data_IF_872477635637
#
_entry.id   IF_872477635637
#
_cell.length_a   1.000
_cell.length_b   1.000
_cell.length_c   1.000
_cell.angle_alpha   90.00
_cell.angle_beta   90.00
_cell.angle_gamma   90.00
#
_symmetry.space_group_name_H-M   'P 1'
#
loop_
_entity.id
_entity.type
_entity.pdbx_description
1 polymer ?
#
# COMPACT_ATOMS: atom_id res chain seq x y z
N UNK A 1 15.23 40.69 10.37
CA UNK A 1 15.00 40.02 9.48
C UNK A 1 15.65 38.66 9.19
N UNK A 2 15.05 37.07 9.76
CA UNK A 2 15.95 36.31 9.66
C UNK A 2 15.01 35.23 8.69
N UNK A 3 15.86 34.65 7.69
CA UNK A 3 15.33 34.27 6.75
C UNK A 3 15.43 32.49 7.74
N UNK A 4 13.96 31.91 7.61
CA UNK A 4 13.93 30.59 8.20
C UNK A 4 14.90 30.03 7.21
N UNK A 5 15.89 29.27 7.81
CA UNK A 5 16.82 27.60 7.37
C UNK A 5 15.63 26.42 6.90
N UNK A 6 15.56 26.61 5.56
CA UNK A 6 14.63 25.42 5.18
C UNK A 6 15.51 24.16 5.43
N UNK A 7 15.72 23.59 6.10
CA UNK A 7 16.77 22.11 6.18
C UNK A 7 15.84 21.12 5.41
N UNK A 8 16.55 21.32 3.81
CA UNK A 8 16.05 20.05 2.91
C UNK A 8 16.58 19.00 3.91
N UNK A 9 15.90 17.98 4.82
CA UNK A 9 16.82 16.61 5.18
C UNK A 9 16.79 16.13 3.76
N UNK A 10 18.06 15.66 2.82
CA UNK A 10 17.97 15.40 2.05
C UNK A 10 18.77 13.48 2.79
N UNK A 11 17.88 11.98 2.10
CA UNK A 11 18.42 11.21 2.79
C UNK A 11 18.82 10.27 1.43
N UNK A 12 19.31 9.45 1.53
CA UNK A 12 19.14 8.30 0.48
C UNK A 12 18.60 6.78 1.09
N UNK A 13 18.09 6.08 0.61
CA UNK A 13 17.63 4.65 1.01
C UNK A 13 16.95 3.96 -0.07
N UNK A 14 17.49 2.59 0.26
CA UNK A 14 17.33 1.55 -0.76
C UNK A 14 15.59 1.39 -1.39
N UNK A 15 16.04 1.61 -2.63
CA UNK A 15 14.42 1.00 -2.94
C UNK A 15 12.92 0.25 -2.02
N UNK A 16 13.76 -0.81 -2.07
CA UNK A 16 12.92 -1.95 -1.19
C UNK A 16 12.55 -1.43 -0.17
N UNK A 17 13.41 -0.31 0.92
CA UNK A 17 12.80 0.04 2.05
C UNK A 17 11.74 1.34 1.89
N UNK A 18 11.80 1.56 0.82
CA UNK A 18 11.00 3.24 0.16
C UNK A 18 10.08 2.47 -0.13
N UNK A 19 9.40 1.34 -0.64
CA UNK A 19 8.23 0.53 -1.20
C UNK A 19 8.12 -0.39 0.79
N UNK A 20 8.73 -0.25 1.16
CA UNK A 20 7.90 -1.27 2.02
C UNK A 20 7.13 0.16 3.67
N UNK A 21 8.12 0.96 3.58
CA UNK A 21 7.22 2.15 3.86
C UNK A 21 5.62 2.80 3.27
N UNK A 22 5.87 2.57 1.81
CA UNK A 22 4.83 2.95 1.37
C UNK A 22 3.72 2.00 1.24
N UNK A 23 4.16 0.26 1.68
CA UNK A 23 2.92 -0.25 2.52
C UNK A 23 2.61 -0.04 3.76
N UNK A 24 3.71 0.78 4.46
CA UNK A 24 3.31 1.07 5.98
C UNK A 24 2.29 2.21 6.21
N UNK A 25 2.71 2.85 5.31
CA UNK A 25 1.61 3.97 5.44
C UNK A 25 0.11 3.69 4.95
N UNK A 26 0.05 2.85 3.83
CA UNK A 26 -1.45 2.42 3.24
C UNK A 26 -2.23 1.93 4.73
N UNK A 27 -1.91 0.83 5.40
CA UNK A 27 -2.00 0.54 6.28
C UNK A 27 -2.14 0.91 7.78
N UNK A 28 -1.91 2.29 7.81
CA UNK A 28 -1.68 3.17 8.77
C UNK A 28 -3.03 3.73 8.83
N UNK A 29 -3.43 4.34 7.14
CA UNK A 29 -4.64 5.03 6.52
C UNK A 29 -5.77 4.36 7.21
N UNK A 30 -5.47 2.99 7.48
CA UNK A 30 -6.91 2.06 8.04
C UNK A 30 -6.71 1.58 9.51
N UNK A 31 -5.78 2.43 9.71
CA UNK A 31 -6.13 1.94 11.49
C UNK A 31 -5.78 0.59 12.17
N UNK A 32 -4.76 -0.34 10.62
CA UNK A 32 -4.58 -1.15 11.07
C UNK A 32 -3.05 -1.79 12.30
N UNK A 33 -3.00 -2.20 13.02
CA UNK A 33 -2.45 -2.01 13.99
C UNK A 33 -0.71 -2.79 13.88
N UNK A 34 -0.02 -1.90 14.57
CA UNK A 34 1.40 -2.24 14.32
C UNK A 34 2.49 -3.44 14.18
N UNK A 35 1.44 -4.37 15.14
CA UNK A 35 2.21 -5.78 14.67
C UNK A 35 1.70 -6.43 13.70
N UNK A 36 0.73 -6.05 12.58
CA UNK A 36 0.06 -6.09 11.83
C UNK A 36 1.04 -5.68 10.53
N UNK A 37 1.02 -4.17 10.65
CA UNK A 37 1.87 -3.58 9.72
C UNK A 37 3.39 -3.81 9.68
N UNK A 38 3.97 -4.45 10.15
CA UNK A 38 5.87 -4.94 10.55
C UNK A 38 5.76 -6.47 9.69
N UNK A 39 4.67 -6.96 9.87
CA UNK A 39 4.42 -8.34 9.19
C UNK A 39 4.17 -7.99 7.43
N UNK A 40 3.61 -7.35 7.38
CA UNK A 40 3.35 -6.86 5.91
C UNK A 40 4.49 -6.43 5.54
N UNK A 41 5.41 -5.15 6.16
CA UNK A 41 6.98 -4.88 5.58
C UNK A 41 8.22 -6.00 6.09
N UNK A 42 7.71 -6.98 6.78
CA UNK A 42 8.65 -7.78 6.47
C UNK A 42 8.04 -8.64 5.05
N UNK A 43 7.27 -8.82 5.16
CA UNK A 43 6.68 -10.13 3.60
C UNK A 43 7.20 -9.22 2.63
N UNK A 44 6.53 -7.54 2.56
CA UNK A 44 7.19 -7.03 1.39
C UNK A 44 8.93 -6.85 1.44
N UNK A 45 9.68 -7.02 2.61
CA UNK A 45 11.52 -7.88 2.19
C UNK A 45 11.78 -8.47 1.70
N UNK A 46 10.77 -9.79 1.58
CA UNK A 46 11.03 -11.27 1.13
C UNK A 46 10.27 -11.19 -0.20
N UNK A 47 9.56 -10.20 -1.17
CA UNK A 47 9.31 -10.28 -2.24
C UNK A 47 7.97 -11.24 -2.05
N UNK A 48 7.39 -11.31 -1.13
CA UNK A 48 6.32 -12.73 -0.83
C UNK A 48 5.32 -11.52 -0.85
N UNK A 49 5.12 -10.66 -0.47
CA UNK A 49 3.68 -9.49 -0.87
C UNK A 49 3.49 -9.20 -2.25
N UNK A 50 2.79 -9.17 -3.38
CA UNK A 50 2.31 -8.33 -4.54
C UNK A 50 1.69 -7.06 -4.15
N UNK A 51 0.73 -7.16 -3.21
CA UNK A 51 -0.28 -6.01 -3.28
C UNK A 51 -0.90 -6.21 -1.85
N UNK A 52 -1.31 -5.02 -1.17
CA UNK A 52 -1.83 -4.83 -0.38
C UNK A 52 -2.94 -3.75 -0.40
N UNK A 53 -3.95 -4.65 -0.03
CA UNK A 53 -5.54 -3.15 -0.26
C UNK A 53 -6.40 -3.19 1.13
N UNK A 54 -6.72 -1.84 1.05
CA UNK A 54 -7.17 -1.62 2.53
C UNK A 54 -8.72 -0.74 2.07
N UNK A 55 -10.12 -1.24 2.51
CA UNK A 55 -11.29 -1.26 2.03
C UNK A 55 -12.15 -0.82 3.27
N UNK A 56 -13.02 -0.18 2.85
CA UNK A 56 -14.18 0.32 3.52
C UNK A 56 -15.73 0.13 3.05
N UNK A 57 -16.35 -0.45 4.37
CA UNK A 57 -17.72 -0.97 4.35
C UNK A 57 -18.91 -0.16 4.53
N UNK A 58 -20.03 0.23 4.17
CA UNK A 58 -21.23 0.88 4.45
C UNK A 58 -21.97 -0.18 6.04
N UNK A 59 -23.20 0.46 6.76
CA UNK A 59 -23.44 -0.51 7.45
C UNK A 59 -23.84 -2.04 6.84
N UNK A 60 -23.70 -2.12 5.72
CA UNK A 60 -24.41 -3.48 5.28
C UNK A 60 -23.40 -4.55 5.14
N UNK A 61 -22.12 -3.75 5.09
CA UNK A 61 -21.17 -4.63 4.92
C UNK A 61 -20.55 -4.53 3.38
N UNK A 62 -21.56 -4.10 2.54
CA UNK A 62 -20.74 -4.34 1.73
C UNK A 62 -19.51 -2.91 0.92
N UNK A 63 -18.47 -2.99 0.25
CA UNK A 63 -18.05 -2.21 0.40
C UNK A 63 -17.99 -1.03 -0.68
N UNK A 64 -17.45 0.09 -0.25
CA UNK A 64 -17.79 1.53 -1.00
C UNK A 64 -16.16 1.75 -1.33
N UNK A 65 -15.21 2.21 -0.90
CA UNK A 65 -14.39 2.57 -1.15
C UNK A 65 -12.65 1.63 -1.12
N UNK A 66 -11.96 1.26 -1.60
CA UNK A 66 -10.92 0.67 -2.10
C UNK A 66 -9.62 1.36 -2.24
N UNK A 67 -8.17 1.15 -1.72
CA UNK A 67 -7.04 1.63 -2.17
C UNK A 67 -6.15 0.29 -1.89
N UNK A 68 -5.84 -0.21 -3.61
CA UNK A 68 -4.58 -0.73 -3.46
C UNK A 68 -3.19 -0.25 -3.51
N UNK A 69 -2.38 -1.11 -2.56
CA UNK A 69 -1.09 -0.87 -3.23
C UNK A 69 -0.71 -2.15 -3.80
N UNK A 70 0.10 -2.08 -4.89
CA UNK A 70 0.64 -3.19 -6.00
C UNK A 70 2.54 -2.83 -6.13
N UNK A 71 3.02 -3.52 -6.38
CA UNK A 71 4.69 -3.87 -6.31
C UNK A 71 4.66 -4.91 -7.71
N UNK A 72 5.13 -4.67 -8.89
CA UNK A 72 6.15 -5.38 -9.72
C UNK A 72 7.49 -5.91 -9.60
N UNK A 73 7.38 -6.98 -8.65
CA UNK A 73 8.77 -7.44 -8.54
C UNK A 73 9.39 -7.83 -9.43
N UNK A 74 9.45 -8.14 -10.73
CA UNK A 74 10.28 -7.99 -12.13
C UNK A 74 11.00 -6.71 -12.26
N UNK A 75 10.00 -5.67 -12.13
CA UNK A 75 10.72 -4.43 -12.42
C UNK A 75 11.21 -3.79 -11.30
N UNK A 76 10.91 -4.15 -10.06
CA UNK A 76 11.87 -3.72 -9.46
C UNK A 76 12.93 -4.76 -8.91
N UNK A 77 13.51 -5.68 -9.48
CA UNK A 77 15.19 -6.62 -9.59
C UNK A 77 15.37 -5.61 -10.94
N UNK A 78 14.40 -5.39 -12.10
CA UNK A 78 15.65 -4.80 -12.83
C UNK A 78 16.29 -3.20 -12.33
N UNK A 79 15.41 -2.66 -11.93
CA UNK A 79 16.05 -0.81 -11.04
C UNK A 79 16.51 -1.17 -10.00
N UNK A 80 16.64 -1.78 -9.07
CA UNK A 80 17.43 -2.39 -8.09
C UNK A 80 18.82 -2.99 -8.93
N UNK A 81 18.98 -2.77 -10.15
CA UNK A 81 20.42 -2.77 -11.08
C UNK A 81 20.72 -1.87 -11.11
N UNK A 82 19.67 -1.06 -11.92
CA UNK A 82 20.14 0.52 -12.50
C UNK A 82 20.25 1.35 -11.61
N UNK A 83 19.01 1.77 -10.41
CA UNK A 83 18.87 2.74 -9.45
C UNK A 83 18.80 2.16 -8.49
N UNK A 84 19.51 1.81 -7.81
CA UNK A 84 19.20 0.50 -6.26
C UNK A 84 18.29 1.86 -4.85
N UNK A 85 19.16 2.68 -4.84
CA UNK A 85 18.67 3.77 -4.23
C UNK A 85 17.56 5.19 -4.75
N UNK A 86 16.78 5.34 -3.85
CA UNK A 86 15.90 6.66 -3.57
C UNK A 86 16.56 7.84 -3.20
N UNK A 87 16.92 8.46 -3.64
CA UNK A 87 16.80 10.21 -3.18
C UNK A 87 15.84 10.53 -2.77
N UNK A 88 15.41 10.53 -1.48
CA UNK A 88 14.25 11.25 -0.82
C UNK A 88 14.58 12.81 -0.45
N UNK A 89 13.85 13.65 -0.61
CA UNK A 89 14.16 15.20 -0.62
C UNK A 89 13.65 16.11 -1.82
N UNK A 90 13.49 14.95 -2.98
CA UNK A 90 12.91 14.98 -3.56
C UNK A 90 11.43 16.20 -3.58
N UNK A 91 10.76 17.04 -4.20
CA UNK A 91 10.09 18.02 -3.69
C UNK A 91 8.40 16.92 -3.73
N UNK A 92 7.75 16.93 -2.71
CA UNK A 92 6.92 16.55 -2.19
C UNK A 92 6.15 15.02 -1.27
N UNK A 93 7.91 14.41 -1.04
CA UNK A 93 8.06 13.81 -0.32
C UNK A 93 8.02 14.32 0.90
N UNK A 94 7.21 13.88 2.21
CA UNK A 94 7.09 13.78 3.81
C UNK A 94 7.04 12.61 4.40
N UNK A 95 8.13 12.56 5.57
CA UNK A 95 8.86 11.53 6.31
C UNK A 95 8.50 10.15 5.24
N UNK A 96 9.49 10.56 4.45
CA UNK A 96 9.13 8.79 3.99
C UNK A 96 7.96 8.46 2.75
N UNK A 97 7.03 9.24 2.81
CA UNK A 97 6.06 8.62 2.13
C UNK A 97 5.79 9.29 1.01
N UNK A 98 5.28 9.26 -0.31
CA UNK A 98 5.37 9.22 -1.63
C UNK A 98 4.30 10.15 -1.59
N UNK A 99 4.34 11.60 -2.47
CA UNK A 99 3.08 12.28 -2.70
C UNK A 99 1.55 11.42 -2.91
N UNK A 100 1.89 10.93 -4.02
CA UNK A 100 0.58 9.88 -4.40
C UNK A 100 -0.51 8.66 -3.44
N UNK A 101 0.89 8.41 -2.49
CA UNK A 101 0.25 7.24 -1.01
C UNK A 101 -0.27 8.55 -0.30
N UNK A 102 0.39 9.93 0.15
CA UNK A 102 -0.24 10.35 0.47
C UNK A 102 -2.20 10.84 0.53
N UNK A 103 -2.45 11.35 -0.48
CA UNK A 103 -3.43 11.81 -1.52
C UNK A 103 -4.38 10.87 -1.68
N UNK A 104 -3.92 9.39 -2.02
CA UNK A 104 -4.99 8.24 -1.94
C UNK A 104 -5.22 7.94 -0.23
N UNK A 105 -4.24 7.67 0.39
CA UNK A 105 -4.59 7.19 1.94
C UNK A 105 -5.25 8.11 2.69
N UNK A 106 -5.22 9.66 2.42
CA UNK A 106 -6.06 10.74 2.99
C UNK A 106 -7.39 10.83 2.48
N UNK A 107 -7.85 10.45 1.22
CA UNK A 107 -9.04 10.44 0.55
C UNK A 107 -9.84 9.28 1.12
N UNK A 108 -8.64 7.95 1.45
CA UNK A 108 -9.58 7.12 1.87
C UNK A 108 -10.17 7.34 3.76
N UNK A 109 -9.10 7.38 4.15
CA UNK A 109 -9.38 8.00 5.01
C UNK A 109 -10.65 8.71 5.88
N UNK A 110 -10.63 10.31 4.70
CA UNK A 110 -11.44 11.62 4.97
C UNK A 110 -12.89 10.63 4.41
N UNK A 111 -13.00 10.02 3.57
CA UNK A 111 -14.41 8.85 2.91
C UNK A 111 -14.78 8.10 4.38
N UNK A 112 -13.63 7.11 5.06
CA UNK A 112 -14.29 6.58 5.94
C UNK A 112 -15.05 7.32 7.28
N UNK A 113 -14.35 8.27 7.17
CA UNK A 113 -14.72 9.38 8.43
C UNK A 113 -16.03 9.59 8.20
N UNK A 114 -16.15 10.62 7.01
CA UNK A 114 -17.33 11.40 6.85
C UNK A 114 -18.48 10.84 6.54
N UNK A 115 -18.42 8.80 6.12
CA UNK A 115 -19.26 7.83 5.40
C UNK A 115 -19.27 7.12 6.82
N UNK A 116 -19.04 7.27 7.70
CA UNK A 116 -18.67 5.95 9.18
C UNK A 116 -18.49 4.63 8.94
N UNK A 117 -17.57 4.74 7.88
CA UNK A 117 -17.52 3.03 7.06
C UNK A 117 -16.85 2.08 8.01
N UNK A 118 -16.71 0.95 7.97
CA UNK A 118 -16.03 0.22 8.81
C UNK A 118 -14.33 -0.04 7.83
N UNK A 119 -13.06 -0.27 8.10
CA UNK A 119 -12.27 -0.38 7.54
C UNK A 119 -11.84 -1.86 8.20
N UNK A 120 -11.27 -2.50 6.80
CA UNK A 120 -10.88 -3.59 6.36
C UNK A 120 -9.49 -4.12 5.82
N UNK A 121 -8.82 -5.21 5.35
CA UNK A 121 -7.67 -4.91 4.37
C UNK A 121 -7.64 -6.54 4.04
N UNK A 122 -6.54 -6.57 2.86
CA UNK A 122 -6.34 -8.03 2.43
C UNK A 122 -4.93 -7.65 1.97
N UNK A 123 -4.19 -8.90 1.66
CA UNK A 123 -3.16 -9.32 1.01
C UNK A 123 -3.14 -10.42 -0.18
N UNK A 124 -2.38 -9.90 -1.20
CA UNK A 124 -2.38 -10.59 -1.93
C UNK A 124 -0.69 -10.89 -1.63
N UNK A 125 -0.47 -12.29 -1.99
CA UNK A 125 0.99 -13.25 -2.21
C UNK A 125 1.69 -13.08 -3.31
N UNK A 126 2.56 -12.65 -3.43
CA UNK A 126 3.28 -12.41 -4.83
C UNK A 126 2.97 -14.13 -5.59
N UNK A 127 2.65 -14.47 -7.22
CA UNK A 127 2.55 -15.07 -7.72
C UNK A 127 3.16 -16.47 -7.77
N UNK A 128 4.77 -16.11 -7.35
CA UNK A 128 5.99 -17.17 -7.32
C UNK A 128 5.80 -17.60 -5.83
N UNK A 129 5.24 -16.97 -4.50
CA UNK A 129 4.93 -17.90 -3.49
C UNK A 129 3.44 -18.79 -3.75
N UNK A 130 3.16 -17.93 -4.71
CA UNK A 130 1.00 -19.00 -4.55
C UNK A 130 1.47 -19.82 -4.91
N UNK A 131 2.20 -20.32 -6.07
CA UNK A 131 2.55 -21.76 -6.54
C UNK A 131 3.33 -22.41 -6.36
N UNK A 132 4.18 -22.40 -4.99
CA UNK A 132 4.84 -23.50 -4.42
C UNK A 132 3.75 -23.60 -2.65
N UNK A 133 3.41 -24.21 -2.79
CA UNK A 133 2.59 -25.10 -1.54
C UNK A 133 2.88 -25.05 0.25
N UNK A 134 4.26 -24.47 -0.15
CA UNK A 134 5.00 -25.11 1.20
C UNK A 134 5.43 -23.43 1.64
N UNK A 135 5.45 -22.58 0.57
CA UNK A 135 5.87 -21.38 0.78
C UNK A 135 4.74 -20.55 1.30
N UNK A 136 3.46 -20.67 0.40
CA UNK A 136 1.99 -20.53 0.05
C UNK A 136 1.19 -20.68 1.95
N UNK A 137 1.75 -21.68 2.44
CA UNK A 137 1.44 -22.46 3.72
C UNK A 137 2.04 -21.54 4.75
N UNK A 138 3.34 -21.38 4.68
CA UNK A 138 4.14 -20.73 5.24
C UNK A 138 3.60 -18.98 5.88
N UNK A 139 4.03 -18.39 4.33
CA UNK A 139 3.25 -17.20 4.17
C UNK A 139 2.13 -17.14 4.58
N UNK A 140 0.98 -17.28 4.80
CA UNK A 140 -0.36 -17.47 5.19
C UNK A 140 -0.51 -17.47 6.29
N UNK A 141 0.17 -18.38 7.05
CA UNK A 141 0.26 -18.50 8.70
C UNK A 141 0.92 -17.57 8.98
N UNK A 142 2.34 -17.17 8.77
CA UNK A 142 2.56 -16.05 9.54
C UNK A 142 2.05 -14.68 9.32
N UNK A 143 1.42 -14.09 8.05
CA UNK A 143 0.98 -13.13 8.23
C UNK A 143 -0.93 -13.43 8.40
N UNK A 144 -1.41 -14.45 9.69
CA UNK A 144 -2.29 -14.46 9.84
C UNK A 144 -3.53 -14.36 9.05
N UNK A 145 -3.28 -14.72 7.82
CA UNK A 145 -4.17 -15.01 6.47
C UNK A 145 -5.27 -15.49 6.77
N UNK A 146 -6.64 -15.23 7.13
CA UNK A 146 -7.57 -16.36 7.46
C UNK A 146 -7.99 -16.22 6.40
N UNK A 147 -8.49 -17.09 5.06
CA UNK A 147 -9.03 -17.53 3.83
C UNK A 147 -10.42 -16.50 3.61
N UNK A 148 -10.82 -15.38 4.64
CA UNK A 148 -11.94 -14.44 4.14
C UNK A 148 -11.65 -14.10 3.17
N UNK A 149 -12.03 -13.81 2.06
CA UNK A 149 -11.93 -12.39 0.55
C UNK A 149 -12.54 -11.70 1.24
N UNK A 150 -12.21 -10.00 0.79
CA UNK A 150 -12.65 -8.55 1.23
C UNK A 150 -14.24 -9.00 0.58
N UNK A 151 -14.80 -8.28 0.98
CA UNK A 151 -16.07 -8.26 1.08
C UNK A 151 -16.75 -7.60 -0.87
N UNK A 152 -18.06 -7.93 -0.91
CA UNK A 152 -18.74 -7.99 -2.32
C UNK A 152 -19.13 -6.34 -2.39
N UNK A 153 -19.00 -5.47 -3.79
CA UNK A 153 -19.05 -3.87 -3.74
C UNK A 153 -20.55 -3.54 -3.61
N UNK A 154 -20.45 -2.41 -2.93
CA UNK A 154 -22.15 -1.75 -3.18
C UNK A 154 -22.44 -1.58 -4.49
N UNK A 155 -23.91 -1.54 -4.60
CA UNK A 155 -24.38 -1.16 -6.55
C UNK A 155 -23.58 -2.49 -7.17
N UNK A 156 -22.68 -3.57 -6.54
CA UNK A 156 -22.51 -4.49 -7.85
C UNK A 156 -21.25 -4.42 -8.77
N UNK A 157 -20.38 -3.27 -8.74
CA UNK A 157 -19.45 -2.79 -9.32
C UNK A 157 -18.64 -1.49 -8.50
N UNK A 158 -17.12 -1.26 -9.29
CA UNK A 158 -17.18 -0.03 -9.11
C UNK A 158 -16.21 0.50 -10.12
N UNK A 159 -15.96 1.89 -10.00
CA UNK A 159 -14.74 3.02 -10.82
C UNK A 159 -13.50 2.89 -10.23
N UNK A 160 -12.86 2.48 -11.46
CA UNK A 160 -11.28 2.50 -11.11
C UNK A 160 -10.33 3.25 -11.51
N UNK A 161 -9.42 4.04 -10.52
CA UNK A 161 -8.49 4.72 -10.85
C UNK A 161 -7.07 4.38 -10.98
N UNK A 162 -6.16 4.57 -12.04
CA UNK A 162 -4.59 3.81 -11.56
C UNK A 162 -3.75 5.23 -11.06
N UNK A 163 -3.04 5.15 -10.45
CA UNK A 163 -2.05 6.17 -10.32
C UNK A 163 -0.50 5.60 -9.96
N UNK A 164 0.21 5.80 -10.41
CA UNK A 164 1.48 5.21 -10.24
C UNK A 164 2.25 6.02 -9.58
N UNK A 165 3.30 5.44 -8.64
CA UNK A 165 4.28 6.07 -7.81
C UNK A 165 5.24 6.76 -8.31
N UNK A 166 5.70 7.85 -9.00
CA UNK A 166 6.21 8.63 -9.73
C UNK A 166 7.78 8.28 -9.86
N UNK A 167 8.37 8.32 -8.90
CA UNK A 167 9.85 7.71 -7.86
C UNK A 167 9.83 6.63 -7.82
N UNK A 168 8.73 5.63 -7.23
CA UNK A 168 8.54 4.13 -7.09
C UNK A 168 8.37 3.74 -8.03
N UNK A 169 8.89 3.49 -9.74
CA UNK A 169 8.01 2.95 -11.23
C UNK A 169 7.30 1.86 -11.20
N UNK A 170 8.13 0.72 -10.12
CA UNK A 170 7.62 -0.71 -9.40
C UNK A 170 7.01 -0.25 -8.85
N UNK A 171 5.89 0.45 -8.49
CA UNK A 171 4.65 0.76 -7.74
C UNK A 171 3.84 1.29 -8.38
N UNK A 172 2.23 0.66 -8.48
CA UNK A 172 1.47 1.09 -8.41
C UNK A 172 0.23 1.41 -7.03
N UNK A 173 -0.93 2.60 -7.30
CA UNK A 173 -2.13 2.54 -6.87
C UNK A 173 -3.53 2.49 -7.70
N UNK A 174 -4.13 1.84 -7.08
CA UNK A 174 -5.12 1.46 -7.74
C UNK A 174 -6.86 2.34 -6.38
N UNK A 175 -7.41 2.96 -6.89
CA UNK A 175 -7.98 3.56 -6.70
C UNK A 175 -9.57 2.61 -6.59
N UNK A 176 -10.72 2.42 -6.01
CA UNK A 176 -11.65 2.15 -6.35
C UNK A 176 -13.03 2.77 -5.58
N UNK A 177 -14.01 2.96 -6.32
CA UNK A 177 -15.22 3.05 -5.36
C UNK A 177 -16.48 3.02 -6.19
N UNK A 178 -17.20 2.31 -5.39
CA UNK A 178 -18.40 1.78 -5.64
C UNK A 178 -19.24 3.14 -6.80
N UNK A 179 -19.59 2.40 -7.90
CA UNK A 179 -20.55 3.05 -8.87
C UNK A 179 -22.11 2.98 -8.07
N UNK A 180 -22.33 5.00 -8.40
CA UNK A 180 -23.56 5.58 -8.05
C UNK A 180 -24.85 4.79 -8.48
#
# INVERSE_FOLDING_TARGET
MTTPRTYTHTWVQARLESIQDQFRFLLMYADVGESHVDKVADGVAEEAIESVGVYACDATGLRVIEVELKVDWSDHARLTLETPFIVSGLPGWKDHETPEMRVAGRRFAETVKEQKLTTGWWIRLSRRIRQDDRRNEHWRSRLNMSGKNAPDWKGGGFDERTENLFDLEEGDIFIRRNRE
#
